data_IF_403259236304
#
_entry.id   IF_403259236304
#
_cell.length_a   1.000
_cell.length_b   1.000
_cell.length_c   1.000
_cell.angle_alpha   90.00
_cell.angle_beta   90.00
_cell.angle_gamma   90.00
#
_symmetry.space_group_name_H-M   'P 1'
#
loop_
_entity.id
_entity.type
_entity.pdbx_description
1 polymer ?
#
# COMPACT_ATOMS: atom_id res chain seq x y z
N UNK A 1 -23.60 28.20 -24.06
CA UNK A 1 -23.61 27.02 -23.39
C UNK A 1 -22.17 27.37 -22.68
N UNK A 2 -21.76 28.19 -21.18
CA UNK A 2 -20.78 28.78 -21.09
C UNK A 2 -19.65 27.87 -20.34
N UNK A 3 -18.44 28.04 -20.65
CA UNK A 3 -17.52 27.27 -19.77
C UNK A 3 -17.81 27.41 -18.64
N UNK A 4 -18.25 28.63 -17.74
CA UNK A 4 -18.46 28.62 -16.48
C UNK A 4 -19.47 27.65 -15.76
N UNK A 5 -20.42 27.33 -16.84
CA UNK A 5 -21.59 26.46 -16.35
C UNK A 5 -21.24 25.36 -15.99
N UNK A 6 -20.30 24.69 -17.13
CA UNK A 6 -19.38 23.40 -17.41
C UNK A 6 -18.81 23.37 -15.68
N UNK A 7 -17.90 24.22 -15.38
CA UNK A 7 -17.17 24.32 -14.19
C UNK A 7 -17.88 24.46 -13.41
N UNK A 8 -19.14 24.67 -13.12
CA UNK A 8 -20.12 24.96 -11.58
C UNK A 8 -21.15 23.95 -11.68
N UNK A 9 -21.33 22.82 -12.84
CA UNK A 9 -21.89 21.53 -13.05
C UNK A 9 -20.70 20.44 -12.19
N UNK A 10 -19.71 20.69 -12.61
CA UNK A 10 -18.18 19.74 -12.39
C UNK A 10 -18.08 19.63 -11.07
N UNK A 11 -18.29 21.50 -10.34
CA UNK A 11 -17.95 21.08 -9.09
C UNK A 11 -18.94 21.06 -8.36
N UNK A 12 -20.67 20.92 -8.21
CA UNK A 12 -21.74 20.68 -7.59
C UNK A 12 -21.83 19.07 -7.86
N UNK A 13 -21.07 18.48 -8.96
CA UNK A 13 -20.58 16.64 -8.50
C UNK A 13 -19.62 16.26 -7.71
N UNK A 14 -18.95 17.60 -7.32
CA UNK A 14 -17.48 17.36 -6.36
C UNK A 14 -17.56 18.07 -5.16
N UNK A 15 -18.71 17.46 -4.48
CA UNK A 15 -18.84 18.31 -3.01
C UNK A 15 -18.00 17.22 -2.06
N UNK A 16 -16.94 17.58 -2.23
CA UNK A 16 -16.05 16.74 -1.26
C UNK A 16 -15.66 17.45 -0.05
N UNK A 17 -15.53 16.42 0.93
CA UNK A 17 -15.09 16.87 1.99
C UNK A 17 -13.74 17.95 2.17
N UNK A 18 -14.34 19.35 2.77
CA UNK A 18 -13.45 20.26 3.51
C UNK A 18 -12.58 19.83 4.82
N UNK A 19 -11.51 19.49 4.61
CA UNK A 19 -10.43 19.18 5.48
C UNK A 19 -9.55 20.20 6.09
N UNK A 20 -9.60 20.72 7.15
CA UNK A 20 -9.25 22.30 7.56
C UNK A 20 -7.67 22.27 7.25
N UNK A 21 -6.87 21.48 7.08
CA UNK A 21 -5.54 20.98 6.96
C UNK A 21 -5.19 20.50 5.65
N UNK A 22 -6.50 20.38 4.57
CA UNK A 22 -5.83 20.03 3.60
C UNK A 22 -6.49 19.90 2.38
N UNK A 23 -5.88 19.31 1.39
CA UNK A 23 -6.80 20.29 0.19
C UNK A 23 -8.11 19.17 0.46
N UNK A 24 -9.10 19.77 -0.60
CA UNK A 24 -10.90 19.33 -0.76
C UNK A 24 -10.38 17.38 -1.31
N UNK A 25 -11.10 16.75 -1.01
CA UNK A 25 -10.94 15.43 -1.58
C UNK A 25 -12.65 15.16 -1.51
N UNK A 26 -12.41 14.85 -2.73
CA UNK A 26 -13.83 14.24 -3.49
C UNK A 26 -14.05 13.10 -3.15
N UNK A 27 -14.99 12.29 -3.57
CA UNK A 27 -15.50 10.76 -3.04
C UNK A 27 -14.84 9.75 -3.83
N UNK A 28 -14.51 10.38 -5.64
CA UNK A 28 -13.03 9.54 -5.92
C UNK A 28 -11.96 9.52 -5.63
N UNK A 29 -11.37 10.72 -5.23
CA UNK A 29 -10.29 10.82 -4.38
C UNK A 29 -9.98 9.89 -3.14
N UNK A 30 -11.09 9.65 -2.22
CA UNK A 30 -10.90 8.94 -1.05
C UNK A 30 -11.44 7.35 -1.38
N UNK A 31 -11.77 6.94 -2.64
CA UNK A 31 -12.27 5.88 -3.11
C UNK A 31 -11.19 5.26 -3.69
N UNK A 32 -9.89 6.05 -4.42
CA UNK A 32 -9.00 5.73 -5.02
C UNK A 32 -7.50 5.49 -3.56
N UNK A 33 -8.08 6.58 -2.80
CA UNK A 33 -6.85 6.18 -1.93
C UNK A 33 -7.11 4.92 -0.48
N UNK A 34 -8.79 4.83 -0.46
CA UNK A 34 -9.16 3.23 0.15
C UNK A 34 -8.23 2.08 -0.59
N UNK A 35 -8.63 2.12 -1.58
CA UNK A 35 -8.04 0.86 -3.15
C UNK A 35 -6.72 1.01 -2.69
N UNK A 36 -5.99 2.19 -2.64
CA UNK A 36 -4.46 2.22 -2.76
C UNK A 36 -3.89 1.57 -0.94
N UNK A 37 -4.77 2.19 -0.04
CA UNK A 37 -4.33 1.59 1.04
C UNK A 37 -4.80 0.14 1.31
N UNK A 38 -5.81 -0.77 0.73
CA UNK A 38 -6.11 -2.03 0.72
C UNK A 38 -4.80 -2.95 0.43
N UNK A 39 -4.91 -2.11 -0.91
CA UNK A 39 -3.48 -2.89 -2.35
C UNK A 39 -2.07 -3.11 -1.03
N UNK A 40 -1.85 -1.96 -0.16
CA UNK A 40 -0.30 -1.86 0.86
C UNK A 40 -0.42 -2.46 1.53
N UNK A 41 -1.82 -2.56 2.19
CA UNK A 41 -2.21 -3.88 3.40
C UNK A 41 -2.04 -5.40 2.98
N UNK A 42 -2.43 -5.44 1.69
CA UNK A 42 -2.88 -6.45 1.68
C UNK A 42 -0.87 -7.40 1.18
N UNK A 43 -0.27 -6.27 0.18
CA UNK A 43 1.30 -6.68 0.12
C UNK A 43 1.97 -7.18 1.33
N UNK A 44 1.77 -5.77 2.30
CA UNK A 44 2.39 -6.06 3.41
C UNK A 44 2.25 -7.51 4.17
N UNK A 45 0.71 -7.77 4.50
CA UNK A 45 0.61 -8.74 5.03
C UNK A 45 0.97 -10.31 4.57
N UNK A 46 1.43 -10.44 3.16
CA UNK A 46 1.86 -11.18 2.00
C UNK A 46 3.57 -11.12 2.80
N UNK A 47 4.05 -10.40 2.50
CA UNK A 47 5.63 -10.06 2.78
C UNK A 47 5.98 -10.35 4.18
N UNK A 48 5.50 -9.83 5.20
CA UNK A 48 5.16 -10.41 7.07
C UNK A 48 4.76 -11.40 7.14
N UNK A 49 3.78 -12.48 6.25
CA UNK A 49 3.04 -13.77 6.45
C UNK A 49 2.23 -13.38 7.80
N UNK A 50 1.31 -12.65 7.25
CA UNK A 50 0.69 -12.34 8.85
C UNK A 50 -0.61 -13.27 8.58
N UNK A 51 -1.35 -13.83 10.03
CA UNK A 51 -2.60 -14.47 10.21
C UNK A 51 -3.47 -13.71 9.63
N UNK A 52 -4.32 -14.60 9.07
CA UNK A 52 -5.66 -14.43 8.22
C UNK A 52 -6.83 -13.26 8.85
N UNK A 53 -7.19 -13.78 9.86
CA UNK A 53 -7.65 -13.55 10.93
C UNK A 53 -6.78 -11.48 11.20
N UNK A 54 -5.76 -11.77 11.44
CA UNK A 54 -5.32 -9.81 11.88
C UNK A 54 -5.07 -9.09 10.43
N UNK A 55 -5.27 -10.21 9.53
CA UNK A 55 -5.18 -8.99 8.32
C UNK A 55 -6.83 -8.75 7.81
N UNK A 56 -7.74 -9.39 8.58
CA UNK A 56 -8.95 -9.42 7.91
C UNK A 56 -9.47 -8.51 8.88
N UNK A 57 -9.20 -7.87 10.10
CA UNK A 57 -9.47 -6.86 11.37
C UNK A 57 -8.23 -5.72 11.04
N UNK A 58 -7.72 -5.83 10.22
CA UNK A 58 -6.66 -4.51 9.65
C UNK A 58 -7.40 -3.89 8.05
N UNK A 59 -8.10 -5.15 7.72
CA UNK A 59 -8.50 -4.29 6.47
C UNK A 59 -9.54 -4.28 6.51
N UNK A 60 -10.75 -4.73 7.73
CA UNK A 60 -12.11 -3.82 8.16
C UNK A 60 -11.57 -2.56 8.52
N UNK A 61 -10.55 -2.47 9.23
CA UNK A 61 -10.49 -0.90 9.79
C UNK A 61 -10.05 0.08 8.78
N UNK A 62 -9.56 -0.55 7.92
CA UNK A 62 -8.97 0.16 6.81
C UNK A 62 -10.07 1.06 5.70
N UNK A 63 -10.80 -0.03 5.78
CA UNK A 63 -12.31 0.38 4.72
C UNK A 63 -13.31 0.96 5.48
N UNK A 64 -13.36 0.64 7.00
CA UNK A 64 -14.13 1.50 7.44
C UNK A 64 -14.31 2.37 8.12
N UNK A 65 -12.86 2.84 8.27
CA UNK A 65 -12.36 3.66 9.63
C UNK A 65 -13.10 5.19 8.70
N UNK A 66 -12.80 6.34 10.09
CA UNK A 66 -12.55 7.22 9.48
C UNK A 66 -11.56 8.30 8.59
N UNK A 67 -12.54 9.23 7.95
CA UNK A 67 -11.55 9.72 6.82
C UNK A 67 -9.91 10.46 7.58
N UNK A 68 -10.61 11.18 8.94
CA UNK A 68 -9.28 11.84 9.08
C UNK A 68 -8.18 10.69 9.57
N UNK A 69 -8.30 9.21 9.80
CA UNK A 69 -7.43 8.44 9.66
C UNK A 69 -6.68 8.26 8.37
N UNK A 70 -7.03 8.49 6.95
CA UNK A 70 -6.73 8.05 5.74
C UNK A 70 -5.62 8.79 5.43
N UNK A 71 -5.15 9.83 5.55
CA UNK A 71 -3.97 10.34 4.82
C UNK A 71 -2.47 9.62 6.23
N UNK A 72 -2.93 9.51 7.23
CA UNK A 72 -2.02 8.56 8.80
C UNK A 72 -1.69 7.42 7.86
N UNK A 73 -2.64 6.85 7.30
CA UNK A 73 -2.88 5.30 7.92
C UNK A 73 -2.10 4.94 6.06
N UNK A 74 -2.10 5.55 5.27
CA UNK A 74 -1.28 6.20 4.30
C UNK A 74 0.01 5.76 4.09
N UNK A 75 0.29 6.93 4.67
CA UNK A 75 1.79 7.30 5.54
C UNK A 75 2.67 6.14 5.90
N UNK A 76 1.90 5.98 6.96
CA UNK A 76 2.24 4.67 7.74
C UNK A 76 2.54 3.23 7.16
N UNK A 77 1.42 2.84 6.02
CA UNK A 77 1.70 1.77 5.19
C UNK A 77 2.99 1.99 3.84
N UNK A 78 2.88 3.05 4.11
CA UNK A 78 3.83 3.53 2.21
C UNK A 78 5.65 2.93 3.57
N UNK A 79 5.19 3.71 4.26
CA UNK A 79 7.09 3.68 5.31
C UNK A 79 6.80 2.12 5.56
N UNK A 80 6.37 1.13 6.20
CA UNK A 80 5.96 0.05 6.23
C UNK A 80 6.24 -1.17 5.39
N UNK A 81 5.24 -0.46 3.77
CA UNK A 81 6.12 -1.46 2.70
C UNK A 81 7.42 -1.16 2.10
N UNK A 82 7.88 0.02 2.21
CA UNK A 82 9.25 0.11 1.84
C UNK A 82 10.03 -0.58 2.72
N UNK A 83 9.88 -0.79 3.46
CA UNK A 83 10.79 -1.38 5.04
C UNK A 83 10.57 -2.78 4.18
N UNK A 84 9.79 -3.39 4.31
CA UNK A 84 9.27 -4.76 4.05
C UNK A 84 9.82 -4.93 2.96
N UNK A 85 10.03 -4.60 2.02
CA UNK A 85 10.31 -4.66 0.53
C UNK A 85 11.78 -4.69 0.64
N UNK A 86 12.86 -4.03 1.34
CA UNK A 86 13.63 -3.92 1.17
C UNK A 86 14.37 -4.89 1.97
N UNK A 87 14.05 -5.38 3.16
CA UNK A 87 14.42 -6.91 3.78
C UNK A 87 14.06 -7.99 3.32
N UNK A 88 13.12 -7.77 2.61
CA UNK A 88 12.90 -9.08 1.35
C UNK A 88 14.04 -8.91 0.14
N UNK A 89 13.82 -7.66 -0.33
CA UNK A 89 15.37 -8.13 -1.40
C UNK A 89 16.52 -7.78 -0.68
N UNK A 90 16.95 -7.75 0.56
CA UNK A 90 18.37 -8.36 1.33
C UNK A 90 18.23 -9.80 1.86
N UNK A 91 17.09 -10.68 2.31
CA UNK A 91 16.99 -11.58 2.35
C UNK A 91 17.25 -12.73 1.14
N UNK A 92 16.58 -12.43 -0.24
CA UNK A 92 16.87 -12.74 -1.02
C UNK A 92 18.22 -12.88 -1.91
N UNK A 93 19.03 -11.59 -2.18
CA UNK A 93 20.44 -11.33 -2.30
C UNK A 93 21.13 -12.22 -1.47
N UNK A 94 20.81 -12.44 -0.09
CA UNK A 94 21.78 -13.47 0.81
C UNK A 94 21.59 -14.82 0.12
N UNK A 95 20.68 -14.79 -0.03
CA UNK A 95 20.15 -16.86 -0.54
C UNK A 95 20.31 -17.22 -1.68
N UNK A 96 20.50 -15.82 -2.43
CA UNK A 96 21.23 -16.27 -3.95
C UNK A 96 22.53 -16.01 -3.75
N UNK A 97 23.80 -15.66 -2.85
CA UNK A 97 24.78 -15.41 -2.80
C UNK A 97 25.12 -17.19 -1.98
N UNK A 98 24.34 -17.28 -1.31
CA UNK A 98 24.65 -18.76 -0.79
C UNK A 98 24.74 -19.60 -1.80
N UNK A 99 23.35 -19.52 -2.30
CA UNK A 99 23.62 -20.80 -3.75
C UNK A 99 24.83 -20.57 -4.55
N UNK A 100 25.15 -19.17 -4.85
CA UNK A 100 26.32 -19.63 -5.58
C UNK A 100 28.00 -20.05 -4.87
N UNK A 101 27.34 -19.83 -3.51
CA UNK A 101 29.03 -20.98 -2.98
C UNK A 101 28.86 -22.27 -2.64
N UNK A 102 27.67 -22.42 -2.65
CA UNK A 102 26.88 -24.09 -2.31
C UNK A 102 27.09 -24.72 -3.39
N UNK A 103 27.10 -24.41 -4.76
CA UNK A 103 26.70 -25.12 -5.93
C UNK A 103 28.16 -25.52 -6.45
N UNK A 104 29.32 -24.89 -5.95
CA UNK A 104 31.13 -25.39 -6.46
C UNK A 104 31.33 -26.36 -5.54
N UNK A 105 30.56 -27.14 -4.56
CA UNK A 105 31.45 -27.83 -3.66
C UNK A 105 30.44 -29.46 -4.22
N UNK A 106 29.19 -29.12 -4.32
CA UNK A 106 28.46 -30.38 -4.89
C UNK A 106 29.03 -30.91 -6.46
N UNK A 107 29.68 -30.64 -7.32
CA UNK A 107 30.40 -31.02 -8.48
C UNK A 107 32.06 -31.41 -8.43
N UNK A 108 32.78 -31.56 -7.05
CA UNK A 108 34.11 -32.03 -6.85
C UNK A 108 33.71 -33.36 -5.94
N UNK A 109 32.43 -34.01 -6.29
CA UNK A 109 32.88 -35.51 -5.19
C UNK A 109 32.57 -36.59 -6.26
N UNK A 110 32.01 -36.19 -7.83
CA UNK A 110 32.20 -37.10 -8.85
C UNK A 110 33.27 -37.66 -9.92
N UNK A 111 34.66 -37.20 -9.12
CA UNK A 111 35.76 -37.09 -10.54
C UNK A 111 36.86 -38.16 -9.85
#
# INVERSE_FOLDING_TARGET
>A
MDAVTQAEAENELNKGVFLPWGPYLSADDVRRMRAELVGMIEELSSLEGWPQLYRDEVLTAAVRGPLAALLPDLHYFTGRLAEARAEAAARDAVKRRTWRMGGFDARRRDA
#
